data_IF_728718620219
#
_entry.id   IF_728718620219
#
_cell.length_a   1.000
_cell.length_b   1.000
_cell.length_c   1.000
_cell.angle_alpha   90.00
_cell.angle_beta   90.00
_cell.angle_gamma   90.00
#
_symmetry.space_group_name_H-M   'P 1'
#
loop_
_entity.id
_entity.type
_entity.pdbx_description
1 polymer ?
#
# COMPACT_ATOMS: atom_id res chain seq x y z
N UNK A 1 -11.55 20.60 -1.14
CA UNK A 1 -11.38 19.01 -1.77
C UNK A 1 -11.34 18.37 -0.44
N UNK A 2 -12.40 17.33 -0.01
CA UNK A 2 -11.96 16.59 1.31
C UNK A 2 -10.75 15.46 0.66
N UNK A 3 -10.00 14.79 1.70
CA UNK A 3 -9.08 14.01 1.83
C UNK A 3 -9.37 12.51 0.73
N UNK A 4 -10.36 12.34 1.28
CA UNK A 4 -11.49 10.92 0.40
C UNK A 4 -11.44 11.84 -1.39
N UNK A 5 -11.70 12.97 -1.66
CA UNK A 5 -11.54 13.59 -3.17
C UNK A 5 -10.16 13.53 -3.81
N UNK A 6 -9.29 14.23 -2.61
CA UNK A 6 -7.80 13.96 -3.26
C UNK A 6 -7.42 12.75 -3.53
N UNK A 7 -7.48 11.44 -2.02
CA UNK A 7 -7.20 9.87 -2.73
C UNK A 7 -7.59 9.36 -3.86
N UNK A 8 -9.26 9.85 -4.57
CA UNK A 8 -9.31 9.01 -5.24
C UNK A 8 -9.11 9.44 -6.67
N UNK A 9 -8.72 11.27 -6.78
CA UNK A 9 -7.75 11.75 -7.66
C UNK A 9 -6.18 10.69 -7.80
N UNK A 10 -5.67 10.62 -6.80
CA UNK A 10 -4.83 9.53 -6.78
C UNK A 10 -4.78 8.66 -7.37
N UNK A 11 -5.80 7.71 -7.04
CA UNK A 11 -6.16 6.47 -7.55
C UNK A 11 -6.17 6.60 -9.09
N UNK A 12 -7.31 7.31 -9.21
CA UNK A 12 -7.62 7.31 -10.89
C UNK A 12 -6.33 7.86 -11.44
N UNK A 13 -5.70 8.80 -10.98
CA UNK A 13 -4.68 9.36 -11.89
C UNK A 13 -3.29 7.93 -12.17
N UNK A 14 -3.02 7.10 -10.96
CA UNK A 14 -2.51 6.00 -10.53
C UNK A 14 -2.57 4.89 -12.03
N UNK A 15 -3.89 4.84 -11.94
CA UNK A 15 -5.11 3.75 -12.76
C UNK A 15 -4.60 4.25 -14.21
N UNK A 16 -4.66 5.36 -14.38
CA UNK A 16 -4.57 6.40 -16.03
C UNK A 16 -2.72 5.74 -16.32
N UNK A 17 -1.83 6.18 -15.65
CA UNK A 17 -0.35 5.92 -15.70
C UNK A 17 -0.35 4.41 -15.96
N UNK A 18 -0.80 3.58 -14.74
CA UNK A 18 -0.18 2.08 -14.56
C UNK A 18 -1.49 1.50 -14.90
N UNK A 19 -1.75 1.02 -16.00
CA UNK A 19 -3.20 0.39 -16.23
C UNK A 19 -3.40 -1.23 -15.59
N UNK A 20 -2.06 -1.76 -15.63
CA UNK A 20 -2.28 -3.28 -15.45
C UNK A 20 -2.00 -3.46 -13.63
N UNK A 21 -1.69 -2.06 -13.38
CA UNK A 21 -1.37 -1.64 -11.63
C UNK A 21 -0.03 -2.31 -11.48
N UNK A 22 0.06 -1.48 -10.06
CA UNK A 22 1.40 -1.84 -9.34
C UNK A 22 1.50 -3.77 -9.12
N UNK A 23 2.71 -4.04 -9.61
CA UNK A 23 3.00 -5.64 -9.58
C UNK A 23 3.65 -6.05 -8.55
N UNK A 24 3.20 -5.97 -7.15
CA UNK A 24 3.83 -5.94 -5.99
C UNK A 24 4.63 -7.82 -6.17
N UNK A 25 4.28 -8.51 -6.77
CA UNK A 25 5.20 -10.01 -6.82
C UNK A 25 5.91 -9.93 -8.24
N UNK A 26 6.39 -8.91 -8.75
CA UNK A 26 7.40 -8.79 -9.66
C UNK A 26 8.19 -8.41 -8.77
N UNK A 27 9.66 -9.42 -8.74
CA UNK A 27 11.06 -8.66 -8.07
C UNK A 27 11.60 -7.20 -9.02
N UNK A 28 11.09 -7.68 -10.35
CA UNK A 28 11.59 -6.05 -11.05
C UNK A 28 11.22 -4.93 -11.42
N UNK A 29 9.61 -4.84 -10.34
CA UNK A 29 8.72 -3.72 -10.26
C UNK A 29 9.93 -3.30 -9.25
N UNK A 30 9.64 -1.79 -9.85
CA UNK A 30 10.32 -0.75 -8.76
C UNK A 30 9.11 0.22 -8.10
N UNK A 31 8.29 -0.07 -7.38
CA UNK A 31 7.37 0.03 -6.44
C UNK A 31 6.62 1.84 -7.00
N UNK A 32 6.77 1.90 -8.29
CA UNK A 32 6.19 3.34 -8.69
C UNK A 32 7.31 4.54 -8.38
N UNK A 33 8.56 4.17 -9.12
CA UNK A 33 9.84 4.72 -8.03
C UNK A 33 9.68 6.29 -9.01
N UNK A 34 9.10 6.32 -10.26
CA UNK A 34 8.97 7.25 -11.22
C UNK A 34 8.07 8.57 -10.25
N UNK A 35 7.47 7.90 -9.10
CA UNK A 35 5.91 9.07 -9.12
C UNK A 35 6.46 9.46 -7.54
N UNK A 36 6.14 10.45 -7.54
CA UNK A 36 6.37 11.30 -5.69
C UNK A 36 5.67 10.20 -5.03
N UNK A 37 6.13 10.42 -3.29
CA UNK A 37 5.89 9.82 -2.51
C UNK A 37 4.32 10.06 -2.38
N UNK A 38 3.82 11.17 -2.04
CA UNK A 38 2.66 11.67 -1.76
C UNK A 38 1.32 10.77 -2.88
N UNK A 39 1.86 10.28 -3.70
CA UNK A 39 1.01 9.53 -4.99
C UNK A 39 1.44 8.41 -4.49
N UNK A 40 2.72 7.82 -4.39
CA UNK A 40 3.27 6.52 -4.47
C UNK A 40 2.82 5.77 -2.99
N UNK A 41 2.62 6.45 -2.02
CA UNK A 41 2.78 5.98 -0.74
C UNK A 41 0.96 5.26 -0.56
N UNK A 42 -0.06 6.01 -1.51
CA UNK A 42 -1.04 5.63 -1.53
C UNK A 42 -1.70 3.83 -1.49
N UNK A 43 -0.75 3.59 -2.68
CA UNK A 43 -1.14 1.91 -3.08
C UNK A 43 -0.35 1.69 -2.24
N UNK A 44 1.20 1.73 -1.46
CA UNK A 44 1.70 1.30 -0.32
C UNK A 44 0.98 0.83 0.60
N UNK A 45 0.50 2.00 1.38
CA UNK A 45 -0.16 1.50 2.25
C UNK A 45 -2.02 1.12 1.99
N UNK A 46 -2.85 1.45 1.23
CA UNK A 46 -3.74 0.22 0.75
C UNK A 46 -3.11 -1.45 1.22
N UNK A 47 -1.87 -1.43 0.18
CA UNK A 47 -1.36 -2.88 0.44
C UNK A 47 -0.81 -3.65 1.58
N UNK A 48 -0.55 -3.15 2.36
CA UNK A 48 0.07 -3.28 3.46
C UNK A 48 -1.34 -3.56 4.44
N UNK A 49 -1.99 -2.23 4.76
CA UNK A 49 -3.31 -2.33 5.43
C UNK A 49 -3.98 -3.40 5.09
N UNK A 50 -4.56 -3.59 3.78
CA UNK A 50 -5.12 -4.54 3.21
C UNK A 50 -5.04 -6.10 3.72
N UNK A 51 -3.88 -6.10 3.45
CA UNK A 51 -3.26 -7.53 3.56
C UNK A 51 -2.78 -7.92 5.39
N UNK A 52 -2.69 -7.13 6.24
CA UNK A 52 -2.14 -7.07 7.40
C UNK A 52 -4.16 -7.62 8.16
N UNK A 53 -4.75 -6.53 7.69
CA UNK A 53 -6.09 -6.80 8.50
C UNK A 53 -6.94 -8.33 7.97
N UNK A 54 -7.16 -8.48 6.74
CA UNK A 54 -7.15 -9.62 6.23
C UNK A 54 -6.60 -11.15 6.31
N UNK A 55 -5.36 -11.68 6.53
CA UNK A 55 -4.62 -12.69 6.70
C UNK A 55 -3.18 -12.53 7.21
N UNK A 56 -2.92 -10.97 8.09
CA UNK A 56 -1.45 -10.84 8.68
C UNK A 56 -0.63 -10.86 7.36
N UNK A 57 0.57 -11.13 8.27
CA UNK A 57 2.31 -10.66 7.81
C UNK A 57 2.06 -11.84 6.82
N UNK A 58 1.53 -12.67 6.62
CA UNK A 58 1.51 -13.83 5.57
C UNK A 58 0.98 -13.48 4.42
N UNK A 59 -0.44 -12.72 4.64
CA UNK A 59 -1.14 -12.60 3.40
C UNK A 59 -0.18 -11.57 2.62
N UNK A 60 0.13 -10.59 3.21
CA UNK A 60 1.16 -9.83 2.86
C UNK A 60 2.42 -10.39 2.23
N UNK A 61 3.35 -10.94 2.95
CA UNK A 61 4.69 -11.62 2.12
C UNK A 61 3.74 -12.57 0.96
N UNK A 62 3.01 -12.90 0.83
CA UNK A 62 2.84 -13.80 -0.35
C UNK A 62 2.19 -12.73 -1.37
N UNK A 63 1.37 -11.92 -1.50
CA UNK A 63 1.25 -11.02 -2.28
C UNK A 63 2.34 -9.71 -2.53
N UNK A 64 2.92 -9.81 -1.95
CA UNK A 64 3.87 -8.86 -2.13
C UNK A 64 5.69 -9.48 -2.31
N UNK A 65 6.03 -10.42 -2.26
CA UNK A 65 7.33 -11.01 -2.37
C UNK A 65 8.71 -11.09 -3.05
N UNK A 66 7.74 -10.48 -4.06
CA UNK A 66 9.03 -9.73 -5.13
C UNK A 66 9.51 -8.18 -4.90
N UNK A 67 8.75 -7.44 -3.71
CA UNK A 67 8.92 -5.97 -3.51
C UNK A 67 8.72 -5.27 -1.89
N UNK A 68 8.58 -6.30 -1.16
CA UNK A 68 7.87 -6.11 0.26
C UNK A 68 9.21 -4.90 0.65
N UNK A 69 10.66 -5.27 0.64
CA UNK A 69 11.31 -4.37 0.90
C UNK A 69 10.85 -2.74 0.82
N UNK A 70 11.01 -2.70 -0.50
CA UNK A 70 10.81 -1.18 -1.60
C UNK A 70 9.41 -0.78 -0.54
N UNK A 71 7.76 -1.74 -1.10
CA UNK A 71 7.56 -1.32 -0.08
C UNK A 71 6.95 -0.57 1.44
N UNK A 72 8.04 -1.80 2.33
CA UNK A 72 7.89 -1.19 3.39
C UNK A 72 9.09 0.47 3.59
N UNK A 73 9.70 0.63 2.45
CA UNK A 73 10.45 1.92 2.88
C UNK A 73 9.70 2.96 2.21
N UNK A 74 8.63 3.02 1.29
CA UNK A 74 7.67 3.85 0.83
C UNK A 74 6.94 4.13 1.81
N UNK A 75 6.40 2.94 2.41
CA UNK A 75 5.32 2.88 3.92
C UNK A 75 5.98 3.63 4.77
N UNK A 76 7.53 3.28 5.39
CA UNK A 76 7.96 4.27 6.63
C UNK A 76 8.26 5.75 6.15
N UNK A 77 8.26 6.56 4.93
CA UNK A 77 8.53 7.75 4.36
C UNK A 77 7.20 8.35 4.40
N UNK A 78 6.54 7.21 3.80
CA UNK A 78 4.75 7.95 3.53
C UNK A 78 4.09 7.82 5.33
N UNK A 79 4.39 7.05 6.03
CA UNK A 79 3.84 7.09 7.61
C UNK A 79 4.43 8.80 8.43
N UNK A 80 5.77 8.59 8.06
CA UNK A 80 6.15 9.58 8.51
C UNK A 80 5.60 11.29 8.31
N UNK A 81 5.52 11.33 6.74
CA UNK A 81 5.14 12.40 6.15
C UNK A 81 3.40 12.97 6.67
N UNK A 82 2.90 11.98 7.10
CA UNK A 82 1.24 11.95 7.58
C UNK A 82 0.96 12.07 9.23
N UNK A 83 2.31 11.85 10.05
CA UNK A 83 2.55 11.92 11.13
C UNK A 83 2.06 10.57 11.88
N UNK A 84 2.05 9.39 11.66
CA UNK A 84 1.61 8.18 11.60
C UNK A 84 2.36 7.39 12.13
N UNK A 85 3.05 7.84 13.46
CA UNK A 85 4.69 7.04 14.19
C UNK A 85 4.18 5.77 14.53
N UNK A 86 3.08 5.29 15.02
CA UNK A 86 2.97 4.14 15.49
C UNK A 86 3.19 2.97 14.14
N UNK A 87 2.14 3.22 13.20
CA UNK A 87 2.44 2.60 11.81
C UNK A 87 3.87 2.40 11.23
N UNK A 88 4.68 3.66 11.44
CA UNK A 88 6.15 3.23 11.44
C UNK A 88 6.58 2.51 11.62
N UNK A 89 6.58 2.79 13.35
CA UNK A 89 7.27 2.03 14.69
C UNK A 89 7.19 0.44 14.19
N UNK A 90 5.89 -0.17 13.72
CA UNK A 90 5.41 -1.18 13.39
C UNK A 90 6.06 -2.09 12.29
N UNK A 91 6.30 -1.74 11.25
CA UNK A 91 6.84 -1.90 10.43
C UNK A 91 8.48 -2.24 10.41
N UNK A 92 9.06 -1.84 12.07
CA UNK A 92 9.77 -2.83 11.95
C UNK A 92 9.76 -4.17 12.34
N UNK A 93 9.45 -4.66 13.39
CA UNK A 93 8.50 -5.92 13.64
C UNK A 93 8.14 -6.74 12.26
N UNK A 94 7.29 -6.06 11.26
CA UNK A 94 6.96 -6.66 10.18
C UNK A 94 8.14 -6.74 9.68
N UNK A 95 9.08 -6.10 8.76
CA UNK A 95 10.01 -6.53 7.98
C UNK A 95 10.91 -7.60 8.92
N UNK A 96 11.24 -7.76 9.63
CA UNK A 96 11.60 -8.80 10.86
C UNK A 96 10.76 -10.45 10.41
N UNK A 97 9.88 -10.54 10.44
CA UNK A 97 8.37 -11.31 10.39
C UNK A 97 8.83 -11.72 8.69
N UNK A 98 8.44 -10.48 8.05
CA UNK A 98 8.83 -10.96 6.55
C UNK A 98 9.96 -11.53 6.00
N UNK A 99 11.57 -10.67 6.35
CA UNK A 99 12.36 -11.55 6.48
C UNK A 99 12.61 -12.93 6.54
N UNK A 100 12.42 -13.04 8.17
CA UNK A 100 12.32 -14.67 8.47
C UNK A 100 11.70 -15.67 7.79
N UNK A 101 10.29 -15.37 7.13
CA UNK A 101 9.71 -16.33 6.45
C UNK A 101 9.59 -16.27 4.83
N UNK A 102 9.82 -15.11 4.06
CA UNK A 102 10.54 -15.46 2.75
C UNK A 102 10.95 -16.44 1.99
N UNK A 103 11.95 -16.93 2.38
CA UNK A 103 12.12 -18.48 1.62
C UNK A 103 11.42 -19.28 1.74
N UNK A 104 10.16 -19.54 2.69
CA UNK A 104 9.20 -20.74 3.68
C UNK A 104 8.22 -20.07 2.37
N UNK A 105 7.44 -18.83 2.00
CA UNK A 105 6.57 -18.41 1.28
C UNK A 105 7.02 -18.34 -0.32
N UNK A 106 8.94 -18.40 -0.76
CA UNK A 106 8.96 -18.78 -1.81
C UNK A 106 8.53 -20.30 -2.46
N UNK A 107 8.99 -21.35 -1.52
CA UNK A 107 8.59 -22.89 -1.69
C UNK A 107 7.14 -23.01 -1.64
N UNK A 108 6.23 -22.03 -0.72
CA UNK A 108 5.13 -22.12 -1.27
C UNK A 108 4.52 -21.90 -2.69
N UNK A 109 4.91 -20.41 -2.92
CA UNK A 109 4.58 -20.01 -4.24
C UNK A 109 4.78 -21.14 -5.41
N UNK A 110 5.74 -21.91 -5.22
CA UNK A 110 6.67 -22.67 -6.32
C UNK A 110 5.63 -24.14 -6.07
N UNK A 111 5.10 -24.53 -5.70
CA UNK A 111 3.91 -25.77 -5.20
C UNK A 111 2.83 -25.07 -5.56
N UNK A 112 2.44 -23.81 -5.83
CA UNK A 112 1.00 -23.33 -6.71
C UNK A 112 1.03 -23.70 -7.89
N UNK A 113 2.03 -24.22 -8.75
CA UNK A 113 2.10 -24.34 -10.37
C UNK A 113 1.57 -25.89 -10.36
N UNK A 114 1.85 -26.54 -9.12
CA UNK A 114 1.41 -27.83 -9.28
C UNK A 114 0.47 -28.68 -8.51
N UNK A 115 0.24 -27.24 -7.64
CA UNK A 115 -0.99 -28.14 -6.66
C UNK A 115 -2.41 -27.07 -6.46
N UNK A 116 -3.10 -27.47 -6.02
CA UNK A 116 -4.50 -26.39 -5.45
C UNK A 116 -3.96 -24.84 -4.76
N UNK A 117 -3.68 -23.83 -5.74
CA UNK A 117 -3.49 -23.05 -5.59
C UNK A 117 -4.40 -22.38 -4.03
N UNK A 118 -5.57 -22.33 -4.03
CA UNK A 118 -6.11 -22.40 -2.85
C UNK A 118 -6.04 -22.82 -1.77
N UNK A 119 -5.81 -23.99 -1.66
CA UNK A 119 -5.25 -24.63 -0.23
C UNK A 119 -3.69 -24.25 -0.08
N UNK A 120 -2.58 -24.38 -1.02
CA UNK A 120 -1.71 -24.43 -1.22
C UNK A 120 -1.46 -22.56 -0.13
N UNK A 121 -2.44 -21.12 -0.17
CA UNK A 121 -2.41 -19.99 -0.31
C UNK A 121 -2.86 -20.04 1.09
N UNK A 122 -4.27 -21.27 1.37
CA UNK A 122 -4.49 -21.13 2.76
C UNK A 122 -3.91 -21.75 3.94
N UNK A 123 -2.94 -22.65 3.58
CA UNK A 123 -2.29 -23.37 4.62
C UNK A 123 -1.14 -22.72 4.76
N UNK A 124 -0.51 -21.73 4.05
CA UNK A 124 0.38 -20.95 3.77
C UNK A 124 0.70 -19.71 4.84
N UNK A 125 -1.45 -18.62 5.07
CA UNK A 125 -1.71 -18.00 5.59
C UNK A 125 -2.05 -17.94 6.96
N UNK A 126 -2.33 -19.28 7.38
CA UNK A 126 -2.70 -19.90 8.83
C UNK A 126 -1.53 -19.71 9.77
N UNK A 127 -0.41 -19.24 8.60
CA UNK A 127 1.30 -19.16 9.68
C UNK A 127 0.96 -17.82 10.75
N UNK A 128 -0.03 -16.36 10.13
CA UNK A 128 -0.17 -15.23 10.74
C UNK A 128 -0.96 -15.93 12.02
N UNK A 129 -1.44 -16.87 12.20
CA UNK A 129 -2.60 -16.88 13.44
C UNK A 129 -1.92 -18.04 14.61
N UNK A 130 -0.98 -18.69 13.58
CA UNK A 130 -0.44 -19.60 15.01
C UNK A 130 0.88 -19.01 15.39
N UNK A 131 1.33 -17.56 14.72
CA UNK A 131 2.48 -16.57 15.52
C UNK A 131 2.51 -16.02 16.70
N UNK A 132 2.87 -15.90 17.63
CA UNK A 132 2.75 -15.33 18.82
C UNK A 132 3.94 -14.05 18.55
N UNK A 133 3.39 -12.85 19.47
CA UNK A 133 3.79 -11.67 19.02
C UNK A 133 3.13 -10.74 17.71
N UNK A 134 2.09 -10.92 17.43
CA UNK A 134 1.24 -10.01 16.42
C UNK A 134 1.02 -9.11 17.01
N UNK A 135 0.99 -8.57 17.88
CA UNK A 135 0.40 -7.41 18.60
C UNK A 135 0.20 -6.42 17.90
N UNK A 136 1.59 -6.22 16.88
CA UNK A 136 1.94 -4.82 16.74
C UNK A 136 1.12 -4.83 15.03
N UNK A 137 0.38 -6.02 14.68
CA UNK A 137 -0.16 -5.86 13.68
C UNK A 137 -1.26 -4.79 13.74
N UNK A 138 -2.07 -4.44 14.69
CA UNK A 138 -3.32 -3.68 15.06
C UNK A 138 -2.95 -2.03 14.83
N UNK A 139 -1.98 -1.88 14.46
CA UNK A 139 -1.82 -0.70 14.51
C UNK A 139 -1.95 -0.51 13.14
N UNK A 140 -2.35 -0.95 11.87
CA UNK A 140 -2.14 -1.51 10.42
C UNK A 140 -4.08 -1.54 10.08
N UNK A 141 -4.77 -2.27 11.31
CA UNK A 141 -6.10 -2.45 11.24
C UNK A 141 -7.06 -1.22 11.14
N UNK A 142 -8.23 -1.58 10.30
CA UNK A 142 -9.25 -0.33 9.74
C UNK A 142 -9.38 0.87 11.14
N UNK A 143 -9.76 0.32 12.22
CA UNK A 143 -9.70 0.94 13.36
C UNK A 143 -8.85 1.53 14.38
N UNK A 144 -7.21 1.60 13.69
CA UNK A 144 -6.29 2.11 14.09
C UNK A 144 -6.05 3.90 14.05
N UNK A 145 -7.06 4.40 13.51
CA UNK A 145 -7.08 5.83 13.28
C UNK A 145 -6.05 6.31 12.27
N UNK A 146 -5.32 5.46 11.31
CA UNK A 146 -4.70 5.67 10.36
C UNK A 146 -5.03 6.27 9.03
N UNK A 147 -6.40 5.56 8.89
CA UNK A 147 -7.17 6.40 7.93
C UNK A 147 -7.53 7.82 8.11
N UNK A 148 -8.42 8.47 8.94
CA UNK A 148 -8.55 9.95 9.28
C UNK A 148 -6.66 10.34 9.27
N UNK A 149 -5.60 10.03 10.00
CA UNK A 149 -4.64 10.64 9.33
C UNK A 149 -4.34 11.31 8.02
N UNK A 150 -4.45 9.94 6.92
CA UNK A 150 -4.13 10.09 5.82
C UNK A 150 -4.89 11.40 5.32
N UNK A 151 -6.42 11.05 5.65
CA UNK A 151 -7.31 11.86 4.79
C UNK A 151 -6.96 13.23 5.51
N UNK A 152 -6.84 13.39 6.67
CA UNK A 152 -6.62 14.89 7.27
C UNK A 152 -5.19 15.29 6.37
N UNK A 153 -4.47 14.79 6.23
CA UNK A 153 -2.75 15.41 5.75
C UNK A 153 -3.41 15.36 4.12
N UNK A 154 -4.12 14.71 3.35
CA UNK A 154 -4.49 14.94 2.02
C UNK A 154 -5.27 16.12 1.51
N UNK A 155 -6.42 16.30 2.37
CA UNK A 155 -6.96 17.57 2.70
C UNK A 155 -5.94 18.76 2.68
N UNK A 156 -5.39 18.60 4.03
CA UNK A 156 -4.60 20.03 3.64
C UNK A 156 -3.45 19.89 2.71
N UNK A 157 -2.89 19.52 2.33
CA UNK A 157 -1.66 19.43 1.23
C UNK A 157 -2.42 19.07 -0.18
N UNK A 158 -3.99 18.95 -0.41
CA UNK A 158 -4.88 18.74 -1.64
C UNK A 158 -4.23 19.86 -2.91
N UNK A 159 -3.66 21.12 -2.85
CA UNK A 159 -3.30 22.02 -3.88
C UNK A 159 -1.80 21.37 -4.56
N UNK A 160 -0.83 21.19 -3.34
CA UNK A 160 -0.02 20.72 -3.76
C UNK A 160 0.66 19.27 -4.12
N UNK A 161 -0.51 18.13 -4.46
CA UNK A 161 -0.98 17.02 -4.50
C UNK A 161 -1.76 17.41 -6.16
N UNK A 162 -2.44 18.38 -6.26
CA UNK A 162 -3.41 18.39 -7.54
C UNK A 162 -2.30 19.30 -8.27
N UNK A 163 -1.17 19.75 -7.93
CA UNK A 163 -0.30 20.15 -9.26
C UNK A 163 0.85 18.99 -9.61
N UNK A 164 1.01 18.16 -8.62
CA UNK A 164 1.45 16.50 -8.84
C UNK A 164 0.61 15.80 -9.62
N UNK A 165 -0.29 15.94 -9.82
CA UNK A 165 -1.42 15.00 -10.77
C UNK A 165 -1.46 15.82 -11.93
N UNK A 166 -1.08 16.79 -12.51
CA UNK A 166 -1.35 18.08 -13.52
C UNK A 166 -0.35 18.87 -13.85
N UNK A 167 1.01 18.26 -13.86
CA UNK A 167 2.11 19.31 -14.13
C UNK A 167 1.90 20.33 -15.61
N UNK A 168 0.83 20.25 -15.84
CA UNK A 168 1.02 21.23 -17.06
C UNK A 168 -0.65 22.34 -16.72
N UNK A 169 -0.38 23.28 -16.26
CA UNK A 169 -1.50 24.48 -15.47
C UNK A 169 -2.86 24.20 -16.77
N UNK A 170 -2.84 23.92 -17.54
CA UNK A 170 -3.63 23.90 -18.83
C UNK A 170 -4.89 22.66 -18.64
N UNK A 171 -5.12 21.79 -17.72
CA UNK A 171 -6.21 20.95 -16.93
C UNK A 171 -7.20 22.11 -16.17
N UNK A 172 -6.68 22.59 -15.30
CA UNK A 172 -7.24 23.36 -14.84
C UNK A 172 -8.68 24.03 -15.40
N UNK A 173 -8.44 24.99 -16.46
CA UNK A 173 -9.22 25.51 -17.35
C UNK A 173 -10.21 24.37 -17.78
N UNK A 174 -10.65 23.12 -17.89
CA UNK A 174 -11.13 21.92 -18.23
C UNK A 174 -11.93 21.41 -17.12
N UNK A 175 -11.15 20.88 -16.07
CA UNK A 175 -11.65 20.08 -14.66
C UNK A 175 -12.69 21.42 -14.33
N UNK A 176 -12.17 22.45 -13.77
CA UNK A 176 -13.35 23.77 -13.29
C UNK A 176 -14.79 23.59 -14.43
N UNK A 177 -14.72 23.71 -15.60
CA UNK A 177 -15.90 23.29 -16.45
C UNK A 177 -16.45 22.53 -16.34
N UNK A 178 -15.50 21.32 -16.26
CA UNK A 178 -16.41 19.83 -15.45
C UNK A 178 -17.03 19.67 -14.67
N UNK A 179 -16.45 20.38 -13.01
CA UNK A 179 -16.56 20.26 -11.96
C UNK A 179 -18.38 21.63 -11.99
N UNK A 180 -18.29 22.31 -12.83
CA UNK A 180 -19.31 23.38 -12.85
C UNK A 180 -20.82 22.78 -13.46
N UNK A 181 -20.80 21.47 -14.02
CA UNK A 181 -21.32 20.89 -15.09
C UNK A 181 -22.38 19.88 -14.81
N UNK A 182 -21.96 19.63 -13.01
CA UNK A 182 -23.03 18.57 -12.47
C UNK A 182 -23.62 19.21 -10.78
#
# INVERSE_FOLDING_TARGET
>A
MTGEEVEASIIEYLREQYPEGPRWQDPQFHCLEAEPLQLKMIPAFERIEYNLDNGGWAQLLWNCIGTWRNLLEIAAEGYALIGAEAQREALKPLSEVLSRDEAECARYLQRVTEENASEIFSDYTRRSYAAPGNEWEQAFYYDSGINELRLAWLEAHAEEIQALLCPDRSFWSRWKHFMRKR
#
